data_IF_399081690651
#
_entry.id   IF_399081690651
#
_cell.length_a   1.000
_cell.length_b   1.000
_cell.length_c   1.000
_cell.angle_alpha   90.00
_cell.angle_beta   90.00
_cell.angle_gamma   90.00
#
_symmetry.space_group_name_H-M   'P 1'
#
loop_
_entity.id
_entity.type
_entity.pdbx_description
1 polymer ?
#
# COMPACT_ATOMS: atom_id res chain seq x y z
N UNK A 1 -30.57 15.42 -23.71
CA UNK A 1 -30.91 14.40 -23.17
C UNK A 1 -28.81 14.38 -22.09
N UNK A 2 -28.80 14.53 -21.30
CA UNK A 2 -27.46 14.62 -20.50
C UNK A 2 -26.84 13.08 -20.27
N UNK A 3 -25.71 12.75 -21.07
CA UNK A 3 -25.16 11.35 -21.10
C UNK A 3 -24.55 11.31 -19.63
N UNK A 4 -25.86 10.47 -18.81
CA UNK A 4 -25.41 9.85 -17.69
C UNK A 4 -23.84 9.62 -17.58
N UNK A 5 -22.59 10.35 -16.57
CA UNK A 5 -21.66 9.83 -16.52
C UNK A 5 -21.40 8.43 -15.92
N UNK A 6 -19.95 7.88 -16.80
CA UNK A 6 -19.87 5.88 -16.44
C UNK A 6 -19.68 5.93 -14.93
N UNK A 7 -19.47 4.92 -14.40
CA UNK A 7 -19.65 4.06 -13.45
C UNK A 7 -18.63 4.58 -13.05
N UNK A 8 -17.25 4.16 -13.98
CA UNK A 8 -16.14 4.00 -13.29
C UNK A 8 -15.58 5.70 -12.73
N UNK A 9 -16.09 6.49 -13.48
CA UNK A 9 -15.76 7.85 -12.89
C UNK A 9 -16.10 7.77 -11.75
N UNK A 10 -17.15 7.99 -11.16
CA UNK A 10 -17.69 8.11 -10.16
C UNK A 10 -16.94 6.73 -9.00
N UNK A 11 -16.51 5.84 -9.65
CA UNK A 11 -15.28 4.65 -8.46
C UNK A 11 -14.16 5.41 -8.39
N UNK A 12 -13.82 6.66 -9.28
CA UNK A 12 -12.13 6.83 -9.54
C UNK A 12 -12.79 8.15 -8.20
N UNK A 13 -13.36 8.81 -8.27
CA UNK A 13 -13.60 9.54 -7.12
C UNK A 13 -13.58 8.96 -5.87
N UNK A 14 -14.46 8.00 -5.36
CA UNK A 14 -14.46 7.54 -4.06
C UNK A 14 -13.16 6.77 -3.43
N UNK A 15 -12.96 6.16 -4.31
CA UNK A 15 -11.36 5.64 -3.99
C UNK A 15 -9.90 6.66 -3.78
N UNK A 16 -10.18 7.97 -4.60
CA UNK A 16 -9.46 8.67 -4.46
C UNK A 16 -9.75 9.87 -3.30
N UNK A 17 -11.46 9.86 -2.64
CA UNK A 17 -11.48 10.48 -1.52
C UNK A 17 -10.63 9.29 -0.27
N UNK A 18 -11.06 7.76 -0.68
CA UNK A 18 -10.62 7.25 0.84
C UNK A 18 -8.85 7.18 0.96
N UNK A 19 -8.11 7.81 -0.58
CA UNK A 19 -6.73 8.06 -0.17
C UNK A 19 -6.36 9.04 0.39
N UNK A 20 -7.31 9.86 0.21
CA UNK A 20 -7.28 11.56 0.74
C UNK A 20 -7.03 11.02 2.63
N UNK A 21 -8.32 10.67 2.89
CA UNK A 21 -8.46 10.53 4.19
C UNK A 21 -7.36 9.09 5.04
N UNK A 22 -6.97 8.39 4.34
CA UNK A 22 -6.36 7.00 4.95
C UNK A 22 -4.67 7.55 4.75
N UNK A 23 -4.62 8.10 3.93
CA UNK A 23 -2.70 8.39 3.18
C UNK A 23 -1.65 9.24 4.87
N UNK A 24 -2.66 10.11 5.27
CA UNK A 24 -2.08 10.78 6.43
C UNK A 24 -1.92 9.68 7.74
N UNK A 25 -2.60 8.78 8.13
CA UNK A 25 -2.63 7.97 8.88
C UNK A 25 -1.49 6.89 8.44
N UNK A 26 -1.12 7.17 7.35
CA UNK A 26 -0.05 5.63 6.78
C UNK A 26 1.28 6.13 7.17
N UNK A 27 1.44 7.63 6.97
CA UNK A 27 2.99 8.48 7.14
C UNK A 27 3.94 7.95 8.09
N UNK A 28 3.21 8.28 9.31
CA UNK A 28 4.10 7.44 10.69
C UNK A 28 4.54 6.19 10.78
N UNK A 29 3.28 5.40 10.50
CA UNK A 29 3.56 3.58 10.12
C UNK A 29 4.58 3.78 9.30
N UNK A 30 4.85 4.36 8.34
CA UNK A 30 6.02 3.86 6.89
C UNK A 30 6.98 4.56 7.62
N UNK A 31 7.26 6.17 8.12
CA UNK A 31 8.06 6.17 8.65
C UNK A 31 9.26 5.21 9.94
N UNK A 32 8.43 4.60 10.71
CA UNK A 32 8.29 3.87 11.63
C UNK A 32 9.18 2.10 10.85
N UNK A 33 8.47 1.90 9.91
CA UNK A 33 8.60 0.63 9.18
C UNK A 33 10.27 0.89 8.25
N UNK A 34 10.80 2.37 7.76
CA UNK A 34 11.15 2.48 7.13
C UNK A 34 13.19 2.98 8.47
N UNK A 35 12.44 3.30 9.17
CA UNK A 35 13.55 3.13 10.41
C UNK A 35 13.79 1.98 11.22
N UNK A 36 12.72 1.10 11.73
CA UNK A 36 13.46 -0.31 11.97
C UNK A 36 14.07 -1.64 10.98
N UNK A 37 13.46 -1.34 9.62
CA UNK A 37 13.99 -2.42 8.20
C UNK A 37 15.36 -1.39 7.54
N UNK A 38 15.60 -0.53 8.07
CA UNK A 38 17.08 0.47 7.27
C UNK A 38 16.16 0.98 5.76
N UNK A 39 14.60 0.61 5.22
CA UNK A 39 14.62 1.21 4.00
C UNK A 39 14.06 0.01 3.34
N UNK A 40 13.58 -1.35 4.30
CA UNK A 40 14.13 -2.78 3.55
C UNK A 40 14.87 -3.57 3.43
N UNK A 41 16.29 -2.90 3.79
CA UNK A 41 17.13 -3.59 3.79
C UNK A 41 18.00 -4.91 5.23
N UNK A 42 16.57 -4.34 6.20
CA UNK A 42 16.79 -5.63 7.21
C UNK A 42 15.26 -6.43 7.14
N UNK A 43 15.23 -7.51 7.58
CA UNK A 43 13.92 -7.89 7.54
C UNK A 43 13.59 -7.37 9.02
N UNK A 44 12.04 -6.78 8.83
CA UNK A 44 11.22 -6.17 9.18
C UNK A 44 10.38 -7.24 10.43
N UNK A 45 9.87 -6.46 11.51
CA UNK A 45 9.17 -7.51 12.15
C UNK A 45 8.28 -8.34 11.40
N UNK A 46 8.10 -9.24 11.34
CA UNK A 46 7.09 -10.00 10.64
C UNK A 46 5.83 -9.57 10.99
N UNK A 47 4.39 -10.49 10.64
CA UNK A 47 3.23 -9.85 10.75
C UNK A 47 2.88 -9.83 12.37
N UNK A 48 3.06 -8.94 12.97
CA UNK A 48 2.35 -8.40 14.23
C UNK A 48 1.01 -8.97 14.36
N UNK A 49 0.45 -10.15 15.37
CA UNK A 49 -0.94 -10.36 15.47
C UNK A 49 -1.61 -9.54 15.78
N UNK A 50 -2.60 -9.38 14.71
CA UNK A 50 -3.73 -8.18 15.22
C UNK A 50 -4.01 -8.78 16.62
N UNK A 51 -3.93 -8.34 18.10
CA UNK A 51 -4.78 -8.68 19.09
C UNK A 51 -5.36 -7.57 19.19
N UNK A 52 -6.33 -7.12 18.26
CA UNK A 52 -8.18 -6.33 18.90
C UNK A 52 -8.77 -7.21 19.51
N UNK A 53 -9.05 -6.43 20.46
CA UNK A 53 -10.19 -7.17 21.22
C UNK A 53 -11.61 -6.85 20.72
N UNK A 54 -11.45 -5.41 19.51
CA UNK A 54 -12.98 -4.99 19.35
C UNK A 54 -14.28 -6.30 18.61
N UNK A 55 -13.37 -7.56 18.07
CA UNK A 55 -14.15 -9.07 17.60
C UNK A 55 -15.38 -8.66 17.01
N UNK A 56 -15.47 -7.35 16.62
CA UNK A 56 -17.19 -6.63 16.14
C UNK A 56 -16.90 -7.06 14.51
N UNK A 57 -15.84 -7.10 13.93
CA UNK A 57 -15.78 -6.91 11.96
C UNK A 57 -13.90 -7.46 11.95
N UNK A 58 -13.59 -8.59 12.15
CA UNK A 58 -12.64 -9.02 11.99
C UNK A 58 -12.98 -10.18 10.72
N UNK A 59 -12.33 -8.97 9.50
CA UNK A 59 -12.28 -9.75 8.06
C UNK A 59 -10.78 -10.35 8.08
N UNK A 60 -11.21 -11.01 7.09
CA UNK A 60 -10.11 -11.85 5.86
C UNK A 60 -10.03 -11.78 4.89
N UNK A 61 -8.48 -11.43 4.65
CA UNK A 61 -8.32 -11.50 3.30
C UNK A 61 -7.07 -12.27 2.68
N UNK A 62 -7.32 -12.81 1.52
CA UNK A 62 -5.35 -13.17 0.99
C UNK A 62 -5.21 -11.88 -0.22
N UNK A 63 -4.33 -11.55 0.14
CA UNK A 63 -3.46 -10.74 -0.53
C UNK A 63 -2.58 -11.42 -1.26
N UNK A 64 -2.42 -11.21 -2.55
CA UNK A 64 -1.27 -11.29 -3.09
C UNK A 64 0.48 -10.35 -3.09
N UNK A 65 0.78 -10.85 -2.44
CA UNK A 65 2.57 -10.00 -1.94
C UNK A 65 3.60 -9.87 -2.90
N UNK A 66 4.00 -8.87 -3.59
CA UNK A 66 4.67 -8.83 -5.02
C UNK A 66 6.32 -8.07 -3.89
N UNK A 67 7.12 -9.13 -4.21
CA UNK A 67 8.72 -8.71 -3.83
C UNK A 67 9.21 -8.48 -4.90
N UNK A 68 10.21 -7.66 -5.86
CA UNK A 68 10.90 -7.73 -6.71
C UNK A 68 12.54 -8.12 -5.80
N UNK A 69 12.66 -8.91 -5.33
CA UNK A 69 13.88 -9.30 -4.92
C UNK A 69 14.59 -9.93 -6.64
N UNK A 70 15.71 -10.98 -6.13
CA UNK A 70 16.33 -11.75 -7.22
C UNK A 70 15.46 -12.57 -7.88
N UNK A 71 14.60 -13.35 -7.08
CA UNK A 71 13.97 -14.22 -7.96
C UNK A 71 11.79 -13.87 -8.06
N UNK A 72 11.86 -12.51 -7.95
CA UNK A 72 10.70 -12.00 -8.23
C UNK A 72 9.36 -12.90 -7.34
N UNK A 73 9.94 -12.63 -6.22
CA UNK A 73 8.60 -14.00 -5.18
C UNK A 73 7.45 -13.41 -5.52
N UNK A 74 5.97 -13.86 -5.77
CA UNK A 74 4.43 -13.82 -5.25
C UNK A 74 4.17 -14.81 -4.44
N UNK A 75 4.19 -13.68 -3.33
CA UNK A 75 3.44 -14.80 -1.65
C UNK A 75 1.97 -14.29 -1.46
N UNK A 76 1.30 -15.13 -1.22
CA UNK A 76 0.31 -14.91 -0.69
C UNK A 76 0.31 -14.82 0.90
N UNK A 77 -0.42 -13.38 1.42
CA UNK A 77 -0.46 -13.18 2.73
C UNK A 77 -2.18 -13.61 3.16
N UNK A 78 -2.24 -14.37 4.13
CA UNK A 78 -3.76 -14.74 4.88
C UNK A 78 -3.38 -13.63 5.82
N UNK A 79 -4.11 -12.21 5.48
CA UNK A 79 -4.24 -11.00 6.37
C UNK A 79 -6.01 -11.11 7.10
N UNK A 80 -5.67 -10.82 8.79
CA UNK A 80 -6.36 -10.35 9.22
C UNK A 80 -6.88 -8.64 9.51
N UNK A 81 -7.80 -8.00 9.46
CA UNK A 81 -7.89 -6.71 9.57
C UNK A 81 -9.62 -6.06 10.57
N UNK A 82 -9.34 -5.17 11.00
CA UNK A 82 -11.08 -4.84 11.38
C UNK A 82 -10.74 -2.88 11.33
N UNK A 83 -11.30 -2.47 12.02
CA UNK A 83 -12.02 -0.48 11.78
C UNK A 83 -10.54 -0.26 12.48
N UNK A 84 -9.96 -1.18 13.42
CA UNK A 84 -8.98 -0.36 14.68
C UNK A 84 -7.74 -0.79 14.08
N UNK A 85 -7.49 -1.75 12.94
CA UNK A 85 -6.52 -1.57 12.25
C UNK A 85 -6.93 -2.19 11.13
N UNK A 86 -7.01 -1.10 10.24
CA UNK A 86 -7.19 -0.90 8.87
C UNK A 86 -6.11 -1.99 7.90
N UNK A 87 -6.73 -2.52 6.67
CA UNK A 87 -5.84 -3.54 6.39
C UNK A 87 -4.32 -3.00 5.59
N UNK A 88 -4.40 -2.11 5.35
CA UNK A 88 -3.21 -0.95 4.90
C UNK A 88 -2.25 -0.66 5.93
N UNK A 89 -2.92 -0.81 7.44
CA UNK A 89 -2.07 -0.41 8.17
C UNK A 89 -1.46 -1.88 8.61
N UNK A 90 -2.14 -2.73 8.32
CA UNK A 90 -1.40 -4.38 8.84
C UNK A 90 -0.40 -4.38 7.42
N UNK A 91 -1.00 -4.13 6.25
CA UNK A 91 0.26 -4.18 5.23
C UNK A 91 1.75 -3.38 5.36
N UNK A 92 1.43 -2.35 6.11
CA UNK A 92 2.89 -1.59 5.90
C UNK A 92 3.52 -2.53 6.93
N UNK A 93 3.11 -2.83 8.31
CA UNK A 93 3.61 -3.27 9.27
C UNK A 93 4.44 -4.33 8.69
N UNK A 94 4.28 -5.03 7.90
CA UNK A 94 5.26 -6.73 7.06
C UNK A 94 5.86 -5.91 6.04
N UNK A 95 5.92 -4.49 5.48
CA UNK A 95 7.09 -3.86 4.52
C UNK A 95 6.29 -3.51 3.38
N UNK A 96 4.56 -4.34 3.06
CA UNK A 96 4.04 -4.36 2.39
C UNK A 96 3.04 -2.92 2.14
N UNK A 97 2.64 -2.55 0.80
CA UNK A 97 1.78 -1.41 0.42
C UNK A 97 0.53 -2.07 -0.45
N UNK A 98 -0.78 -1.73 -0.21
CA UNK A 98 -1.49 -2.27 -0.84
C UNK A 98 -1.91 -1.46 -2.28
N UNK A 99 -2.30 -2.31 -3.29
CA UNK A 99 -2.42 -1.52 -4.74
C UNK A 99 -3.85 -0.89 -4.76
N UNK A 100 -4.77 -1.32 -3.74
CA UNK A 100 -5.98 -1.08 -3.71
C UNK A 100 -6.54 -0.36 -2.47
N UNK A 101 -7.11 -0.10 -1.89
CA UNK A 101 -7.70 0.01 -0.75
C UNK A 101 -9.68 -0.08 -0.13
N UNK A 102 -9.94 -0.75 -1.26
CA UNK A 102 -11.30 -0.88 -0.96
C UNK A 102 -10.88 -2.45 -1.15
N UNK A 103 -10.34 -3.03 -1.54
CA UNK A 103 -10.13 -4.98 -1.76
C UNK A 103 -9.06 -4.86 -2.52
N UNK A 104 -7.55 -4.83 -1.58
CA UNK A 104 -6.55 -4.81 -2.51
C UNK A 104 -6.53 -6.51 -2.51
N UNK A 105 -6.52 -6.95 -3.78
CA UNK A 105 -5.83 -8.51 -3.89
C UNK A 105 -4.69 -8.57 -4.31
N UNK A 106 -3.99 -7.97 -4.52
CA UNK A 106 -2.25 -7.60 -4.56
C UNK A 106 -1.84 -6.87 -3.73
N UNK A 107 -0.59 -6.49 -3.25
CA UNK A 107 0.25 -5.55 -2.31
C UNK A 107 1.66 -5.30 -2.63
N UNK A 108 2.00 -3.98 -2.83
CA UNK A 108 3.90 -4.52 -3.17
C UNK A 108 4.98 -4.11 -2.25
N UNK A 109 6.00 -4.91 -2.36
CA UNK A 109 7.18 -4.64 -1.41
C UNK A 109 7.22 -2.88 -1.43
N UNK A 110 7.89 -2.84 0.39
CA UNK A 110 7.77 -0.68 0.31
C UNK A 110 9.17 -0.64 -0.12
N UNK A 111 10.28 -1.48 0.06
CA UNK A 111 11.50 -1.53 -0.85
C UNK A 111 11.65 -1.12 -2.20
N UNK A 112 10.80 -2.52 -2.41
CA UNK A 112 10.87 -1.87 -3.95
C UNK A 112 10.09 -0.78 -4.47
N UNK A 113 8.96 -0.31 -3.92
CA UNK A 113 8.29 1.04 -4.20
C UNK A 113 9.41 2.26 -3.93
N UNK A 114 10.28 2.11 -2.79
CA UNK A 114 10.95 3.54 -2.50
C UNK A 114 12.28 3.26 -3.82
N UNK A 115 12.53 2.42 -4.25
CA UNK A 115 13.44 2.14 -5.52
C UNK A 115 12.96 2.75 -6.53
N UNK A 116 11.48 2.45 -7.07
CA UNK A 116 11.09 3.16 -8.29
C UNK A 116 10.79 4.43 -7.98
N UNK A 117 9.89 5.08 -6.64
CA UNK A 117 9.96 5.85 -6.94
C UNK A 117 11.76 6.73 -6.51
N UNK A 118 12.72 6.31 -6.54
CA UNK A 118 13.84 7.34 -6.62
C UNK A 118 14.52 7.00 -7.91
N UNK A 119 14.03 5.64 -8.85
CA UNK A 119 14.25 5.80 -10.20
C UNK A 119 13.23 7.15 -10.91
N UNK A 120 12.32 7.01 -10.53
CA UNK A 120 11.67 8.37 -11.15
C UNK A 120 12.06 9.56 -11.15
N UNK A 121 12.25 9.65 -9.65
CA UNK A 121 13.01 11.20 -9.60
C UNK A 121 14.38 11.54 -10.19
N UNK A 122 15.09 10.35 -10.71
CA UNK A 122 16.47 10.76 -11.49
C UNK A 122 15.92 10.30 -12.86
N UNK A 123 14.64 9.54 -13.41
CA UNK A 123 14.65 9.16 -14.79
C UNK A 123 14.16 10.43 -15.53
N UNK A 124 13.62 11.43 -14.71
CA UNK A 124 12.99 12.69 -15.10
C UNK A 124 13.66 14.12 -15.70
N UNK A 125 14.83 13.80 -16.51
CA UNK A 125 15.15 15.01 -16.70
C UNK A 125 14.91 15.94 -18.07
N UNK A 126 13.40 14.10 -18.70
CA UNK A 126 13.47 14.42 -20.15
C UNK A 126 11.93 14.51 -20.82
N UNK A 127 10.77 14.47 -19.50
CA UNK A 127 9.82 14.39 -20.15
C UNK A 127 8.92 16.07 -19.91
N UNK A 128 9.81 17.19 -19.65
CA UNK A 128 9.01 18.50 -19.46
C UNK A 128 10.33 19.13 -20.64
N UNK A 129 9.70 19.29 -21.74
CA UNK A 129 10.09 19.80 -22.92
C UNK A 129 9.24 21.38 -22.68
N UNK A 130 9.81 22.34 -22.01
CA UNK A 130 8.95 23.63 -21.64
C UNK A 130 9.66 24.23 -20.53
N UNK A 131 11.05 24.00 -20.23
CA UNK A 131 11.76 24.75 -18.79
C UNK A 131 12.80 24.98 -19.38
N UNK A 132 12.82 26.14 -20.84
CA UNK A 132 14.07 26.66 -20.55
C UNK A 132 13.65 27.82 -21.53
#
# INVERSE_FOLDING_TARGET
>A
MSASQPWWEKSKEIVADHWKHLLPTLVWPFMHWCQETSYGWHEGPGPVPINCECRKNSCRVEVTAVYMDHECRLENHLLSYCECHPLALTLLGIGLFPASLICPSIAFSLGHLLVVSKLFIHISPTLLPGAA
#
